data_IF_728198095244
#
_entry.id   IF_728198095244
#
_cell.length_a   1.000
_cell.length_b   1.000
_cell.length_c   1.000
_cell.angle_alpha   90.00
_cell.angle_beta   90.00
_cell.angle_gamma   90.00
#
_symmetry.space_group_name_H-M   'P 1'
#
loop_
_entity.id
_entity.type
_entity.pdbx_description
1 polymer ?
#
# COMPACT_ATOMS: atom_id res chain seq x y z
N UNK A 1 17.80 -94.42 -8.68
CA UNK A 1 17.53 -92.44 -8.64
C UNK A 1 18.52 -92.85 -6.92
N UNK A 2 19.84 -92.00 -7.36
CA UNK A 2 20.65 -91.78 -5.88
C UNK A 2 19.98 -90.23 -4.79
N UNK A 3 19.71 -90.38 -3.77
CA UNK A 3 18.91 -89.98 -2.84
C UNK A 3 19.79 -88.43 -2.95
N UNK A 4 20.71 -87.86 -3.38
CA UNK A 4 21.41 -86.44 -3.64
C UNK A 4 20.30 -86.15 -5.06
N UNK A 5 20.58 -86.72 -6.36
CA UNK A 5 19.57 -86.16 -6.94
C UNK A 5 17.65 -85.35 -6.69
N UNK A 6 17.30 -86.48 -5.43
CA UNK A 6 15.85 -85.77 -4.86
C UNK A 6 16.28 -84.65 -4.65
N UNK A 7 17.41 -84.60 -3.49
CA UNK A 7 17.96 -83.63 -2.62
C UNK A 7 17.90 -82.33 -3.24
N UNK A 8 18.78 -82.59 -4.68
CA UNK A 8 18.91 -81.54 -5.59
C UNK A 8 17.83 -80.57 -6.43
N UNK A 9 16.52 -81.87 -6.61
CA UNK A 9 15.32 -81.48 -7.11
C UNK A 9 14.46 -80.65 -6.13
N UNK A 10 14.50 -80.91 -4.83
CA UNK A 10 13.61 -80.24 -4.02
C UNK A 10 14.53 -79.16 -3.78
N UNK A 11 15.40 -78.73 -3.77
CA UNK A 11 16.19 -77.54 -3.47
C UNK A 11 16.19 -76.54 -4.63
N UNK A 12 16.28 -77.55 -6.07
CA UNK A 12 15.77 -76.46 -6.87
C UNK A 12 14.38 -75.99 -7.50
N UNK A 13 13.40 -77.07 -7.01
CA UNK A 13 12.01 -76.50 -6.66
C UNK A 13 11.42 -75.52 -5.65
N UNK A 14 12.05 -75.40 -4.32
CA UNK A 14 12.41 -74.93 -3.18
C UNK A 14 12.16 -73.21 -3.72
N UNK A 15 13.59 -73.09 -4.33
CA UNK A 15 14.37 -71.80 -5.26
C UNK A 15 13.19 -71.37 -6.03
N UNK A 16 12.87 -72.18 -6.63
CA UNK A 16 11.71 -71.91 -7.75
C UNK A 16 10.60 -70.88 -7.33
N UNK A 17 9.97 -71.92 -6.33
CA UNK A 17 9.14 -71.03 -5.24
C UNK A 17 9.43 -70.00 -4.66
N UNK A 18 10.31 -69.81 -4.47
CA UNK A 18 10.64 -68.82 -3.20
C UNK A 18 10.91 -67.24 -4.15
N UNK A 19 11.08 -67.49 -5.29
CA UNK A 19 11.15 -66.68 -6.80
C UNK A 19 9.73 -66.26 -7.08
N UNK A 20 8.95 -67.27 -7.48
CA UNK A 20 7.99 -66.93 -7.62
C UNK A 20 6.92 -66.05 -6.34
N UNK A 21 7.26 -67.04 -5.35
CA UNK A 21 6.66 -66.27 -3.92
C UNK A 21 6.89 -64.82 -3.73
N UNK A 22 8.24 -64.29 -4.16
CA UNK A 22 8.87 -62.77 -3.94
C UNK A 22 8.10 -62.24 -5.09
N UNK A 23 7.49 -62.59 -6.35
CA UNK A 23 7.40 -62.00 -7.37
C UNK A 23 5.99 -61.72 -7.54
N UNK A 24 4.93 -62.44 -6.87
CA UNK A 24 3.83 -62.72 -6.58
C UNK A 24 3.32 -62.13 -5.32
N UNK A 25 3.87 -61.51 -4.40
CA UNK A 25 3.99 -61.09 -3.11
C UNK A 25 3.44 -59.47 -3.30
N UNK A 26 2.14 -59.57 -3.31
CA UNK A 26 0.67 -58.15 -3.19
C UNK A 26 2.28 -57.32 -2.59
N UNK A 27 2.77 -56.43 -3.43
CA UNK A 27 3.39 -54.98 -3.43
C UNK A 27 2.39 -54.20 -2.20
N UNK A 28 2.71 -53.58 -0.95
CA UNK A 28 1.98 -52.75 -0.78
C UNK A 28 2.23 -51.47 -1.33
N UNK A 29 0.65 -51.37 -2.75
CA UNK A 29 0.91 -49.85 -2.93
C UNK A 29 0.06 -48.89 -2.03
N UNK A 30 1.15 -48.21 -2.26
CA UNK A 30 0.52 -46.78 -1.78
C UNK A 30 -0.80 -46.58 -2.55
N UNK A 31 -1.98 -46.48 -0.88
CA UNK A 31 -3.35 -46.05 -1.83
C UNK A 31 -3.24 -44.79 -3.21
N UNK A 32 -3.53 -44.85 -3.89
CA UNK A 32 -3.31 -44.22 -5.00
C UNK A 32 -4.14 -42.83 -4.91
N UNK A 33 -4.39 -42.04 -3.70
CA UNK A 33 -5.42 -41.46 -3.22
C UNK A 33 -3.79 -40.19 -2.85
N UNK A 34 -2.88 -40.73 -2.30
CA UNK A 34 -1.47 -40.09 -1.54
C UNK A 34 -0.26 -40.03 -2.43
N UNK A 35 -0.46 -40.34 -3.83
CA UNK A 35 0.79 -40.36 -4.62
C UNK A 35 1.53 -39.28 -4.45
N UNK A 36 0.87 -38.28 -4.55
CA UNK A 36 1.58 -36.65 -4.98
C UNK A 36 2.05 -36.48 -3.50
N UNK A 37 2.05 -36.74 -2.52
CA UNK A 37 1.98 -36.29 -1.15
C UNK A 37 3.71 -36.08 -0.87
N UNK A 38 3.87 -34.84 -0.37
CA UNK A 38 5.27 -34.67 0.12
C UNK A 38 5.77 -33.46 -1.31
N UNK A 39 4.95 -33.68 -2.44
CA UNK A 39 5.68 -32.85 -3.69
C UNK A 39 5.40 -31.50 -3.77
N UNK A 40 6.09 -30.93 -4.49
CA UNK A 40 5.86 -28.95 -4.62
C UNK A 40 4.79 -28.95 -5.07
N UNK A 41 3.85 -27.97 -4.83
CA UNK A 41 2.91 -27.15 -6.08
C UNK A 41 3.36 -27.01 -7.12
N UNK A 42 4.43 -26.47 -7.38
CA UNK A 42 4.45 -25.47 -8.84
C UNK A 42 6.23 -25.99 -8.64
N UNK A 43 6.79 -27.25 -9.34
CA UNK A 43 8.08 -27.79 -9.28
C UNK A 43 9.06 -27.09 -10.61
N UNK A 44 8.17 -26.63 -11.03
CA UNK A 44 8.91 -25.33 -12.20
C UNK A 44 9.10 -23.78 -11.65
N UNK A 45 8.17 -23.46 -10.66
CA UNK A 45 8.26 -21.89 -10.11
C UNK A 45 9.74 -22.29 -9.13
N UNK A 46 11.17 -22.47 -9.33
CA UNK A 46 12.03 -22.52 -8.63
C UNK A 46 13.12 -21.16 -8.13
N UNK A 47 12.79 -19.82 -8.96
CA UNK A 47 13.05 -18.82 -8.91
C UNK A 47 12.29 -17.61 -8.03
N UNK A 48 12.02 -16.88 -6.80
CA UNK A 48 11.66 -16.13 -6.75
C UNK A 48 11.57 -14.79 -7.51
N UNK A 49 12.37 -14.24 -8.08
CA UNK A 49 12.75 -12.93 -8.78
C UNK A 49 12.62 -13.40 -10.45
N UNK A 50 12.04 -14.51 -10.75
CA UNK A 50 11.39 -14.37 -11.72
C UNK A 50 10.13 -14.44 -12.21
N UNK A 51 9.52 -13.74 -10.64
CA UNK A 51 7.69 -13.14 -10.41
C UNK A 51 7.60 -11.76 -11.16
N UNK A 52 6.48 -11.07 -11.65
CA UNK A 52 6.88 -10.19 -12.41
C UNK A 52 5.38 -9.52 -11.80
N UNK A 53 4.39 -10.01 -12.03
CA UNK A 53 3.09 -9.98 -11.42
C UNK A 53 2.52 -10.76 -10.75
N UNK A 54 1.51 -10.13 -9.21
CA UNK A 54 0.76 -10.47 -8.47
C UNK A 54 -0.61 -10.60 -8.66
N UNK A 55 -1.66 -11.23 -8.90
CA UNK A 55 -3.17 -11.70 -9.26
C UNK A 55 -3.39 -11.87 -7.90
N UNK A 56 -4.09 -11.57 -6.72
CA UNK A 56 -5.21 -11.87 -5.51
C UNK A 56 -6.41 -11.28 -5.72
N UNK A 57 -7.30 -12.07 -5.77
CA UNK A 57 -8.85 -12.06 -5.57
C UNK A 57 -9.24 -12.98 -4.83
N UNK A 58 -10.23 -12.01 -4.09
CA UNK A 58 -10.88 -12.35 -3.11
C UNK A 58 -12.69 -12.28 -3.40
N UNK A 59 -13.41 -12.72 -2.61
CA UNK A 59 -14.47 -12.46 -2.91
C UNK A 59 -15.31 -11.61 -1.66
N UNK A 60 -16.41 -10.75 -2.01
CA UNK A 60 -16.54 -9.99 -0.86
C UNK A 60 -18.00 -10.87 -1.08
N UNK A 61 -18.35 -11.29 0.34
CA UNK A 61 -20.22 -11.24 0.54
C UNK A 61 -20.89 -10.19 0.63
N UNK A 62 -20.82 -8.87 0.67
CA UNK A 62 -21.80 -8.51 1.40
C UNK A 62 -21.87 -7.59 -0.24
N UNK A 63 -21.10 -7.72 -1.35
CA UNK A 63 -21.11 -7.18 -2.38
C UNK A 63 -21.95 -8.61 -3.39
N UNK A 64 -21.85 -9.37 -2.81
CA UNK A 64 -21.20 -10.92 -3.90
C UNK A 64 -20.43 -10.74 -5.11
N UNK A 65 -19.42 -10.05 -5.07
CA UNK A 65 -18.13 -9.97 -6.45
C UNK A 65 -17.13 -10.39 -6.03
N UNK A 66 -16.11 -10.77 -6.88
CA UNK A 66 -14.83 -10.78 -6.64
C UNK A 66 -13.85 -9.86 -7.56
N UNK A 67 -13.44 -9.16 -6.93
CA UNK A 67 -12.74 -7.72 -7.82
C UNK A 67 -10.97 -8.64 -7.89
N UNK A 68 -10.49 -8.60 -8.91
CA UNK A 68 -8.55 -9.00 -8.56
C UNK A 68 -7.74 -7.27 -8.40
N UNK A 69 -6.97 -8.20 -7.27
CA UNK A 69 -5.99 -6.76 -6.76
C UNK A 69 -4.82 -7.82 -8.00
N UNK A 70 -4.15 -6.39 -8.45
CA UNK A 70 -3.05 -6.76 -9.45
C UNK A 70 -1.91 -5.87 -9.01
N UNK A 71 -0.76 -6.12 -8.81
CA UNK A 71 0.50 -6.12 -9.17
C UNK A 71 1.66 -6.02 -9.92
N UNK A 72 1.75 -5.17 -10.86
CA UNK A 72 2.72 -6.06 -11.62
C UNK A 72 3.68 -5.03 -12.52
N UNK A 73 5.31 -5.48 -12.42
CA UNK A 73 6.46 -5.07 -13.28
C UNK A 73 6.28 -5.41 -14.62
N UNK A 74 6.25 -3.57 -15.17
CA UNK A 74 6.49 -3.11 -17.15
C UNK A 74 7.26 -2.53 -16.75
N UNK A 75 8.41 -3.35 -17.69
CA UNK A 75 10.00 -3.34 -18.35
C UNK A 75 10.83 -1.96 -16.86
N UNK A 76 10.59 -2.47 -15.70
CA UNK A 76 11.18 -2.08 -14.28
C UNK A 76 10.77 -0.95 -13.41
N UNK A 77 9.12 -0.87 -14.02
CA UNK A 77 7.98 -0.08 -13.64
C UNK A 77 7.20 -0.91 -12.68
N UNK A 78 7.05 -1.21 -11.36
CA UNK A 78 6.12 -1.37 -10.84
C UNK A 78 4.77 -0.32 -10.77
N UNK A 79 3.52 -1.06 -11.01
CA UNK A 79 2.52 -0.46 -10.44
C UNK A 79 0.88 -1.15 -10.37
N UNK A 80 0.00 -0.49 -9.64
CA UNK A 80 -0.84 -0.97 -9.48
C UNK A 80 -2.55 -0.80 -10.29
N UNK A 81 -2.67 -1.76 -11.45
CA UNK A 81 -3.49 -1.28 -12.33
C UNK A 81 -4.54 -0.75 -12.20
N UNK A 82 -5.22 -1.56 -11.53
CA UNK A 82 -6.66 -1.05 -10.78
C UNK A 82 -6.17 0.70 -9.92
N UNK A 83 -5.30 0.96 -9.81
CA UNK A 83 -5.25 2.53 -9.30
C UNK A 83 -4.65 3.56 -10.25
N UNK A 84 -4.92 3.61 -11.84
CA UNK A 84 -4.71 3.89 -12.47
C UNK A 84 -2.73 4.04 -12.98
N UNK A 85 -2.97 2.83 -12.67
CA UNK A 85 -1.10 2.36 -12.99
C UNK A 85 -0.17 3.64 -11.97
N UNK A 86 -0.48 3.65 -10.76
CA UNK A 86 -0.15 4.14 -9.33
C UNK A 86 1.55 3.64 -9.36
N UNK A 87 2.71 4.20 -9.00
CA UNK A 87 3.51 3.61 -8.98
C UNK A 87 3.65 2.86 -7.23
N UNK A 88 3.91 1.73 -7.33
CA UNK A 88 3.99 0.82 -6.09
C UNK A 88 5.18 0.22 -5.76
N UNK A 89 5.68 0.12 -4.52
CA UNK A 89 7.05 -0.88 -4.10
C UNK A 89 6.83 -2.30 -3.64
N UNK A 90 6.31 -2.66 -4.92
CA UNK A 90 6.59 -4.04 -5.36
C UNK A 90 7.49 -5.61 -5.34
N UNK A 91 8.86 -4.82 -5.19
CA UNK A 91 9.80 -5.85 -5.74
C UNK A 91 9.95 -6.37 -4.26
N UNK A 92 10.56 -6.01 -3.31
CA UNK A 92 10.71 -7.21 -2.28
C UNK A 92 9.42 -7.72 -1.71
N UNK A 93 8.70 -7.22 -1.54
CA UNK A 93 7.20 -8.38 -1.34
C UNK A 93 6.91 -9.08 -2.03
N UNK A 94 7.22 -9.08 -3.47
CA UNK A 94 6.56 -10.05 -4.55
C UNK A 94 7.84 -11.71 -4.24
N UNK A 95 8.91 -10.88 -4.21
CA UNK A 95 10.02 -11.54 -3.84
C UNK A 95 10.03 -12.18 -2.64
N UNK A 96 9.33 -12.18 -1.77
CA UNK A 96 9.16 -13.08 -0.69
C UNK A 96 7.99 -13.87 -0.70
N UNK A 97 6.80 -12.97 -1.48
CA UNK A 97 5.48 -13.83 -1.22
C UNK A 97 5.78 -14.85 -2.55
N UNK A 98 6.56 -14.87 -3.38
CA UNK A 98 7.08 -15.62 -4.21
C UNK A 98 8.10 -17.11 -4.00
N UNK A 99 9.17 -16.76 -3.07
CA UNK A 99 10.02 -17.25 -2.21
C UNK A 99 8.69 -18.53 -1.50
N UNK A 100 7.83 -18.18 -0.65
CA UNK A 100 6.68 -18.52 0.14
C UNK A 100 6.44 -19.68 -0.59
N UNK A 101 5.77 -19.46 -1.77
CA UNK A 101 5.20 -20.01 -2.86
C UNK A 101 5.57 -20.98 -3.55
N UNK A 102 7.07 -21.04 -3.50
CA UNK A 102 7.71 -22.15 -3.89
C UNK A 102 7.73 -23.13 -3.07
N UNK A 103 8.47 -22.57 -1.78
CA UNK A 103 8.16 -23.39 -0.69
C UNK A 103 6.93 -24.43 -0.14
N UNK A 104 5.61 -24.21 -1.11
CA UNK A 104 4.88 -25.06 -0.81
C UNK A 104 4.16 -25.95 -1.47
N UNK A 105 4.47 -27.16 -0.07
CA UNK A 105 4.55 -28.50 -0.26
C UNK A 105 3.00 -29.23 -0.28
N UNK A 106 2.31 -29.89 -0.96
CA UNK A 106 1.25 -31.21 -0.67
C UNK A 106 1.43 -31.74 0.76
N UNK A 107 1.24 -31.36 1.93
CA UNK A 107 1.58 -31.87 3.28
C UNK A 107 0.56 -33.21 3.10
N UNK A 108 -0.51 -33.14 3.19
CA UNK A 108 -1.62 -33.52 3.45
C UNK A 108 -3.01 -33.97 2.73
N UNK A 109 -3.20 -35.12 1.77
CA UNK A 109 -4.43 -35.18 0.89
C UNK A 109 -5.74 -34.85 1.77
N UNK A 110 -6.63 -33.75 1.11
CA UNK A 110 -7.75 -34.04 2.29
C UNK A 110 -8.65 -34.26 1.75
N UNK A 111 -9.33 -34.02 0.30
CA UNK A 111 -10.69 -34.54 -0.10
C UNK A 111 -10.05 -34.20 -2.02
N UNK A 112 -10.76 -35.02 -2.85
CA UNK A 112 -11.14 -35.10 -4.43
C UNK A 112 -12.53 -34.51 -4.32
N UNK A 113 -13.37 -34.67 -3.80
CA UNK A 113 -14.59 -34.14 -3.52
C UNK A 113 -15.54 -32.85 -3.96
N UNK A 114 -15.84 -32.41 -4.95
CA UNK A 114 -16.31 -31.46 -4.87
C UNK A 114 -17.27 -30.91 -3.71
N UNK A 115 -18.26 -31.68 -3.31
CA UNK A 115 -19.02 -31.31 -2.39
C UNK A 115 -18.37 -30.99 -0.87
N UNK A 116 -17.23 -30.88 -1.10
CA UNK A 116 -16.28 -30.05 0.57
C UNK A 116 -15.56 -29.02 -0.19
N UNK A 117 -15.67 -28.84 -1.03
CA UNK A 117 -14.79 -27.35 -1.22
C UNK A 117 -15.56 -26.26 -0.14
N UNK A 118 -17.03 -26.33 -0.29
CA UNK A 118 -17.27 -24.87 0.62
C UNK A 118 -16.83 -25.28 1.92
N UNK A 119 -16.78 -26.34 2.54
CA UNK A 119 -16.09 -26.56 3.92
C UNK A 119 -14.80 -26.48 4.11
N UNK A 120 -14.07 -26.91 2.91
CA UNK A 120 -12.99 -26.34 3.12
C UNK A 120 -12.17 -25.10 2.84
N UNK A 121 -13.05 -24.02 2.50
CA UNK A 121 -12.98 -22.75 1.74
C UNK A 121 -12.41 -22.65 0.43
N UNK A 122 -12.19 -23.22 -0.48
CA UNK A 122 -11.65 -23.75 -2.06
C UNK A 122 -12.57 -23.63 -2.87
N UNK A 123 -13.49 -22.99 -2.62
CA UNK A 123 -14.23 -22.62 -3.63
C UNK A 123 -13.34 -21.40 -4.86
N UNK A 124 -13.78 -21.73 -6.00
CA UNK A 124 -13.30 -19.96 -6.92
C UNK A 124 -13.82 -19.01 -6.70
N UNK A 125 -13.10 -17.99 -6.47
CA UNK A 125 -13.95 -16.44 -6.12
C UNK A 125 -14.88 -16.00 -7.05
N UNK A 126 -14.17 -16.13 -8.03
CA UNK A 126 -15.33 -15.71 -9.25
C UNK A 126 -16.19 -16.91 -10.10
N UNK A 127 -16.25 -17.79 -9.46
CA UNK A 127 -16.78 -19.34 -9.69
C UNK A 127 -18.73 -18.89 -10.16
N UNK A 128 -18.92 -18.26 -10.97
CA UNK A 128 -20.39 -17.63 -11.06
C UNK A 128 -21.44 -19.02 -11.05
N UNK A 129 -20.96 -20.29 -11.57
CA UNK A 129 -21.84 -21.92 -11.34
C UNK A 129 -22.34 -21.90 -10.19
N UNK A 130 -21.05 -21.63 -8.92
CA UNK A 130 -21.89 -21.64 -7.58
C UNK A 130 -22.75 -20.98 -7.06
N UNK A 131 -23.90 -21.31 -6.49
CA UNK A 131 -24.95 -20.10 -5.80
C UNK A 131 -24.35 -20.04 -4.29
N UNK A 132 -23.78 -20.34 -3.83
CA UNK A 132 -22.90 -20.82 -2.76
C UNK A 132 -21.98 -19.04 -2.48
N UNK A 133 -22.50 -18.05 -1.74
CA UNK A 133 -21.83 -16.72 -1.35
C UNK A 133 -20.85 -17.15 -0.54
N UNK A 134 -20.45 -18.56 0.35
CA UNK A 134 -20.21 -18.79 1.33
C UNK A 134 -18.94 -19.87 0.86
N UNK A 135 -17.67 -19.98 1.52
CA UNK A 135 -16.98 -21.28 1.56
C UNK A 135 -15.61 -20.58 -0.36
N UNK A 136 -15.73 -19.59 -0.72
CA UNK A 136 -14.92 -18.82 -1.27
C UNK A 136 -13.98 -18.63 -0.82
N UNK A 137 -12.39 -19.30 -1.74
CA UNK A 137 -11.30 -19.29 -1.36
C UNK A 137 -10.40 -18.08 -1.68
N UNK A 138 -9.27 -17.24 -1.60
CA UNK A 138 -8.51 -16.16 -2.31
C UNK A 138 -7.81 -16.86 -3.04
N UNK A 139 -7.88 -16.92 -4.49
CA UNK A 139 -7.30 -17.05 -5.69
C UNK A 139 -5.97 -16.44 -5.73
N UNK A 140 -4.82 -17.01 -5.94
CA UNK A 140 -3.42 -16.18 -5.90
C UNK A 140 -2.60 -16.53 -7.52
N UNK A 141 -2.43 -16.31 -7.81
CA UNK A 141 -1.78 -16.02 -9.43
C UNK A 141 -0.34 -15.50 -9.08
N UNK A 142 0.71 -15.79 -10.05
CA UNK A 142 1.56 -15.31 -9.98
C UNK A 142 2.11 -15.25 -11.48
N UNK A 143 2.85 -13.96 -12.04
CA UNK A 143 3.26 -14.33 -13.90
C UNK A 143 4.68 -14.18 -13.88
N UNK A 144 5.42 -14.28 -14.57
CA UNK A 144 6.74 -13.86 -14.90
C UNK A 144 6.54 -12.51 -16.21
N UNK A 145 7.55 -12.03 -16.35
CA UNK A 145 7.98 -10.65 -17.57
C UNK A 145 6.57 -11.37 -18.57
N UNK A 146 6.78 -12.38 -18.62
CA UNK A 146 6.17 -12.90 -20.56
C UNK A 146 5.01 -13.03 -20.05
N UNK A 147 4.16 -13.01 -18.79
CA UNK A 147 2.69 -13.21 -18.64
C UNK A 147 2.35 -14.08 -18.49
N UNK A 148 3.42 -15.58 -18.32
CA UNK A 148 3.39 -16.70 -18.27
C UNK A 148 3.31 -17.41 -16.67
N UNK A 149 2.14 -17.99 -16.15
CA UNK A 149 1.65 -18.26 -15.58
C UNK A 149 3.25 -19.54 -14.52
N UNK A 150 3.66 -19.02 -13.17
CA UNK A 150 4.38 -19.64 -12.70
C UNK A 150 4.06 -19.99 -11.43
N UNK A 151 2.48 -19.60 -11.14
CA UNK A 151 2.05 -20.49 -10.15
C UNK A 151 0.44 -19.81 -9.73
N UNK A 152 -0.57 -20.89 -9.81
CA UNK A 152 -2.19 -20.48 -9.43
C UNK A 152 -2.37 -21.55 -8.49
N UNK A 153 -3.48 -20.48 -7.14
CA UNK A 153 -3.92 -21.80 -6.24
C UNK A 153 -4.80 -20.98 -5.97
N UNK A 154 -5.72 -21.83 -5.47
CA UNK A 154 -6.67 -20.93 -4.22
C UNK A 154 -6.27 -21.65 -2.69
N UNK A 155 -6.46 -20.63 -2.31
CA UNK A 155 -6.17 -20.77 -0.37
C UNK A 155 -7.68 -20.51 0.26
N UNK A 156 -7.61 -21.50 0.77
CA UNK A 156 -9.06 -21.67 1.35
C UNK A 156 -9.27 -21.39 2.84
N UNK A 157 -9.68 -22.40 3.73
CA UNK A 157 -9.99 -22.04 5.40
C UNK A 157 -8.35 -22.41 6.16
N UNK A 158 -8.30 -22.06 7.13
CA UNK A 158 -7.23 -22.39 8.08
C UNK A 158 -7.37 -24.28 8.27
N UNK A 159 -6.68 -24.85 8.72
CA UNK A 159 -6.23 -26.34 9.26
C UNK A 159 -6.79 -26.28 10.63
N UNK A 160 -8.10 -26.47 11.35
CA UNK A 160 -8.25 -26.55 12.72
C UNK A 160 -7.20 -27.18 13.34
N UNK A 161 -6.79 -26.17 14.38
CA UNK A 161 -5.92 -26.67 15.50
C UNK A 161 -4.07 -26.88 14.83
N UNK A 162 -4.08 -26.45 13.62
CA UNK A 162 -2.93 -26.77 13.13
C UNK A 162 -2.50 -25.04 12.49
N UNK A 163 -2.00 -24.76 13.36
CA UNK A 163 -1.17 -22.85 12.95
C UNK A 163 -0.66 -22.91 11.87
N UNK A 164 -0.56 -21.91 10.88
CA UNK A 164 0.11 -21.75 9.73
C UNK A 164 -0.35 -22.64 8.57
N UNK A 165 -1.51 -23.81 9.16
CA UNK A 165 -1.97 -24.30 7.74
C UNK A 165 -3.05 -24.37 7.05
N UNK A 166 -3.24 -24.02 5.88
CA UNK A 166 -4.41 -23.78 5.16
C UNK A 166 -4.52 -24.93 4.19
N UNK A 167 -6.19 -25.13 3.80
CA UNK A 167 -6.31 -25.50 2.49
C UNK A 167 -5.98 -24.78 1.27
N UNK A 168 -5.56 -25.88 0.37
CA UNK A 168 -5.09 -25.22 -0.98
C UNK A 168 -5.14 -26.33 -2.29
N UNK A 169 -6.05 -25.48 -3.01
CA UNK A 169 -6.46 -26.46 -4.37
C UNK A 169 -5.66 -25.87 -5.35
N UNK A 170 -5.21 -26.17 -6.33
CA UNK A 170 -5.08 -25.85 -7.93
C UNK A 170 -6.12 -25.30 -9.08
N UNK A 171 -6.34 -24.48 -9.28
CA UNK A 171 -7.50 -24.09 -10.22
C UNK A 171 -8.41 -25.55 -10.83
N UNK A 172 -9.12 -25.27 -11.58
CA UNK A 172 -9.53 -26.75 -12.19
C UNK A 172 -9.69 -28.09 -11.59
N UNK A 173 -9.05 -28.28 -10.87
CA UNK A 173 -8.29 -29.07 -10.13
C UNK A 173 -9.37 -29.64 -9.05
N UNK A 174 -9.77 -31.08 -8.89
CA UNK A 174 -10.80 -31.40 -7.49
C UNK A 174 -10.31 -31.47 -6.38
N UNK A 175 -8.78 -31.74 -6.22
CA UNK A 175 -8.39 -32.44 -5.40
C UNK A 175 -7.57 -31.16 -4.28
N UNK A 176 -7.49 -31.15 -3.16
CA UNK A 176 -7.52 -30.04 -1.97
C UNK A 176 -6.38 -30.75 -0.99
N UNK A 177 -5.47 -30.21 -0.94
CA UNK A 177 -4.28 -30.50 0.27
C UNK A 177 -4.02 -29.52 1.79
N UNK A 178 -3.86 -30.00 2.23
CA UNK A 178 -3.30 -28.88 3.45
C UNK A 178 -1.34 -28.93 2.96
N UNK A 179 -1.46 -27.00 3.14
CA UNK A 179 -0.42 -26.29 2.92
C UNK A 179 -0.19 -25.65 4.02
N UNK A 180 1.17 -25.25 4.15
CA UNK A 180 1.74 -24.12 5.25
C UNK A 180 1.55 -23.11 4.42
N UNK A 181 0.73 -22.13 4.56
CA UNK A 181 0.71 -21.17 3.48
C UNK A 181 0.80 -19.54 4.55
N UNK A 182 1.60 -18.50 4.68
CA UNK A 182 1.98 -17.84 5.47
C UNK A 182 2.10 -16.74 5.02
N UNK A 183 2.43 -16.84 3.35
CA UNK A 183 2.53 -15.69 2.76
C UNK A 183 1.25 -13.62 2.85
N UNK A 184 2.66 -12.98 2.86
CA UNK A 184 1.76 -11.68 3.37
C UNK A 184 0.95 -11.31 1.72
N UNK A 185 -0.67 -11.90 1.40
CA UNK A 185 -1.34 -11.49 0.11
C UNK A 185 -1.77 -10.29 0.14
N UNK A 186 -2.02 -9.44 0.49
CA UNK A 186 -2.43 -8.26 0.91
C UNK A 186 -3.26 -7.90 -0.11
N UNK A 187 -4.38 -7.25 -0.25
CA UNK A 187 -5.15 -6.80 -1.56
C UNK A 187 -5.29 -5.14 -0.75
N UNK A 188 -4.75 -4.97 -0.02
CA UNK A 188 -4.79 -3.23 0.49
C UNK A 188 -3.72 -2.30 -0.52
N UNK A 189 -4.17 -1.28 -0.99
CA UNK A 189 -3.18 -0.63 -1.81
C UNK A 189 -2.24 0.05 -0.92
N UNK A 190 -2.24 0.95 0.19
CA UNK A 190 -1.02 1.29 1.23
C UNK A 190 0.00 0.37 1.10
N UNK A 191 -0.30 -0.73 1.50
CA UNK A 191 0.61 -2.18 1.56
C UNK A 191 1.75 -2.17 0.50
N UNK A 192 1.21 -1.77 -0.74
CA UNK A 192 2.24 -1.55 -2.28
C UNK A 192 2.71 -0.20 -2.39
N UNK A 193 2.51 0.45 -1.56
CA UNK A 193 3.30 1.95 -1.60
C UNK A 193 4.29 2.29 -1.13
N UNK A 194 4.57 3.73 -1.37
CA UNK A 194 5.74 4.42 -0.21
C UNK A 194 4.66 4.37 0.81
N UNK A 195 5.02 4.13 2.18
CA UNK A 195 4.24 4.63 3.23
C UNK A 195 4.70 5.95 3.06
N UNK A 196 5.82 6.43 3.73
CA UNK A 196 6.65 7.77 3.36
C UNK A 196 6.35 8.85 2.68
N UNK A 197 4.80 9.52 2.21
CA UNK A 197 4.93 9.87 1.00
C UNK A 197 5.34 10.88 0.37
N UNK A 198 6.03 11.92 1.70
CA UNK A 198 6.69 13.55 1.84
C UNK A 198 8.04 12.67 1.04
N UNK A 199 8.81 11.77 1.52
CA UNK A 199 9.94 11.45 1.86
C UNK A 199 11.06 11.62 3.08
N UNK A 200 10.09 12.45 4.14
CA UNK A 200 10.48 13.37 4.72
C UNK A 200 11.11 12.29 6.35
N UNK A 201 11.89 13.29 6.51
CA UNK A 201 12.04 12.40 8.42
C UNK A 201 11.92 13.13 9.45
N UNK A 202 11.62 12.74 10.96
CA UNK A 202 11.06 13.19 11.56
C UNK A 202 12.14 15.10 12.00
N UNK A 203 13.37 13.80 11.97
CA UNK A 203 14.29 15.54 12.63
C UNK A 203 14.58 16.82 11.08
N UNK A 204 14.01 15.91 9.63
CA UNK A 204 14.10 16.91 8.93
C UNK A 204 12.95 18.60 8.74
N UNK A 205 11.79 17.73 9.18
CA UNK A 205 10.86 18.84 9.27
C UNK A 205 11.87 20.29 10.27
N UNK A 206 11.72 21.17 10.28
CA UNK A 206 11.71 22.52 10.52
C UNK A 206 11.18 23.62 10.43
N UNK A 207 10.12 23.92 9.81
CA UNK A 207 9.35 25.15 9.71
C UNK A 207 7.68 24.47 9.18
N UNK A 208 6.78 24.64 10.08
CA UNK A 208 5.71 24.72 9.39
C UNK A 208 4.56 25.48 10.00
N UNK A 209 3.31 25.82 8.55
CA UNK A 209 2.42 26.70 8.54
C UNK A 209 1.11 26.17 8.72
N UNK A 210 0.51 26.51 9.48
CA UNK A 210 -0.84 25.97 9.78
C UNK A 210 -1.73 27.33 9.04
N UNK A 211 -2.65 27.28 7.81
CA UNK A 211 -2.93 28.36 7.56
C UNK A 211 -4.60 27.76 7.40
N UNK A 212 -5.20 28.22 8.45
CA UNK A 212 -6.87 28.20 8.19
C UNK A 212 -7.55 29.35 7.69
N UNK A 213 -8.57 28.77 6.25
CA UNK A 213 -9.44 29.59 5.40
C UNK A 213 -10.07 28.51 5.07
N UNK A 214 -11.47 28.62 4.92
CA UNK A 214 -12.38 28.34 4.14
C UNK A 214 -13.10 28.73 3.33
N UNK A 215 -12.59 28.15 1.78
CA UNK A 215 -14.17 29.09 0.25
C UNK A 215 -15.39 28.89 0.72
N UNK A 216 -16.12 30.26 0.37
CA UNK A 216 -17.36 30.09 0.00
C UNK A 216 -17.73 29.91 -1.15
N UNK A 217 -18.22 28.51 -1.22
CA UNK A 217 -18.25 27.61 -2.72
C UNK A 217 -19.11 28.78 -3.73
N UNK A 218 -20.34 29.73 -3.09
CA UNK A 218 -21.20 29.65 -3.81
C UNK A 218 -20.18 31.20 -4.77
N UNK A 219 -19.73 31.91 -3.59
CA UNK A 219 -19.37 33.35 -3.94
C UNK A 219 -17.46 32.85 -4.28
N UNK A 220 -16.93 31.90 -4.16
CA UNK A 220 -15.90 31.85 -4.75
C UNK A 220 -14.73 32.58 -3.74
N UNK A 221 -15.05 33.10 -2.67
CA UNK A 221 -14.29 33.98 -1.75
C UNK A 221 -13.62 33.38 -0.46
N UNK A 222 -12.37 33.55 -0.14
CA UNK A 222 -12.15 32.90 0.84
C UNK A 222 -11.87 33.88 2.10
N UNK A 223 -12.06 33.18 3.41
CA UNK A 223 -12.18 34.11 4.73
C UNK A 223 -10.98 34.36 4.51
N UNK A 224 -10.66 35.16 5.43
CA UNK A 224 -9.02 36.09 5.63
C UNK A 224 -8.52 34.87 6.23
N UNK A 225 -7.18 34.64 6.00
CA UNK A 225 -6.59 33.58 6.56
C UNK A 225 -5.74 33.64 7.70
N UNK A 226 -5.67 32.42 8.67
CA UNK A 226 -5.77 32.66 9.97
C UNK A 226 -4.13 31.89 9.83
N UNK A 227 -3.19 32.20 9.88
CA UNK A 227 -2.11 31.18 10.24
C UNK A 227 -1.68 31.72 11.50
N UNK A 228 -0.67 30.06 11.78
CA UNK A 228 0.06 29.97 12.74
C UNK A 228 1.45 29.15 11.90
N UNK A 229 2.37 29.87 12.86
CA UNK A 229 3.63 29.39 12.30
C UNK A 229 4.43 28.82 13.07
N UNK A 230 5.04 27.90 13.36
CA UNK A 230 5.76 26.80 14.14
C UNK A 230 6.92 26.89 13.48
N UNK A 231 8.17 27.46 13.81
CA UNK A 231 9.43 27.29 13.47
C UNK A 231 10.53 26.21 14.63
N UNK A 232 11.03 25.38 14.54
CA UNK A 232 12.05 24.75 14.74
C UNK A 232 13.31 25.31 15.53
N UNK A 233 13.66 25.99 16.74
CA UNK A 233 14.71 26.25 17.54
C UNK A 233 15.68 25.08 17.68
N UNK A 234 16.21 24.21 18.13
CA UNK A 234 16.63 22.91 18.32
C UNK A 234 15.65 21.63 18.38
N UNK A 235 16.11 20.10 18.59
CA UNK A 235 15.24 18.97 19.11
C UNK A 235 14.28 18.87 19.66
N UNK A 236 14.00 20.01 20.80
CA UNK A 236 13.15 19.85 21.50
C UNK A 236 12.19 20.44 21.88
N UNK A 237 12.68 22.19 21.06
CA UNK A 237 11.70 23.39 20.84
C UNK A 237 11.80 24.45 19.62
N UNK A 238 10.45 24.63 20.20
CA UNK A 238 9.33 25.14 19.18
C UNK A 238 8.96 26.28 19.52
N UNK A 239 9.15 27.68 17.96
CA UNK A 239 8.81 28.85 18.26
C UNK A 239 7.43 28.61 17.73
N UNK A 240 5.97 29.62 18.04
CA UNK A 240 5.22 29.75 17.37
C UNK A 240 5.07 30.76 16.96
N UNK A 241 4.43 31.52 16.26
CA UNK A 241 3.64 33.39 15.85
C UNK A 241 2.35 33.06 16.50
N UNK A 242 2.45 34.41 17.37
CA UNK A 242 1.58 34.77 18.13
C UNK A 242 1.24 34.34 19.51
N UNK A 243 2.61 33.52 20.20
CA UNK A 243 2.53 33.36 20.98
C UNK A 243 2.57 34.27 22.22
N UNK A 244 2.00 34.27 23.44
CA UNK A 244 2.23 35.42 24.90
C UNK A 244 3.25 34.91 25.87
N UNK A 245 4.02 35.37 26.56
CA UNK A 245 4.64 35.69 27.55
C UNK A 245 4.07 34.71 28.49
N UNK A 246 3.09 33.98 28.58
CA UNK A 246 2.77 33.52 30.20
C UNK A 246 2.62 31.60 29.00
N UNK A 247 2.93 32.22 27.73
CA UNK A 247 2.70 30.88 26.76
C UNK A 247 3.89 30.48 26.33
N UNK A 248 3.85 28.39 26.10
CA UNK A 248 5.24 28.23 24.96
C UNK A 248 4.46 27.11 24.27
N UNK A 249 5.48 27.11 23.30
CA UNK A 249 4.76 25.81 22.33
C UNK A 249 4.68 24.57 23.22
N UNK A 250 3.93 23.65 22.66
CA UNK A 250 3.99 22.33 23.15
C UNK A 250 4.91 21.69 22.30
N UNK A 251 5.97 20.90 22.76
CA UNK A 251 5.88 20.42 21.92
C UNK A 251 6.30 18.57 21.55
N UNK A 252 5.22 17.84 22.70
CA UNK A 252 4.57 16.85 22.87
C UNK A 252 3.70 17.30 21.41
N UNK A 253 2.31 18.25 21.23
CA UNK A 253 1.62 18.22 20.35
C UNK A 253 2.49 18.73 19.17
N UNK A 254 3.51 19.20 18.50
CA UNK A 254 4.10 19.50 17.43
C UNK A 254 4.82 17.70 17.47
N UNK A 255 5.15 17.11 18.33
CA UNK A 255 5.84 16.00 17.84
C UNK A 255 4.77 15.00 17.48
N UNK A 256 3.49 15.40 18.14
CA UNK A 256 2.10 14.41 17.65
C UNK A 256 2.08 15.08 16.06
N UNK A 257 2.21 16.08 15.45
CA UNK A 257 1.57 16.68 14.37
C UNK A 257 2.62 16.43 13.23
N UNK A 258 4.14 16.66 13.47
CA UNK A 258 5.29 15.76 12.79
C UNK A 258 5.20 14.25 12.47
N UNK A 259 4.37 13.70 13.50
CA UNK A 259 4.43 12.28 13.22
C UNK A 259 2.49 12.39 12.60
N UNK A 260 1.90 12.60 12.79
CA UNK A 260 0.83 12.68 11.91
C UNK A 260 1.26 13.32 10.42
N UNK A 261 1.94 13.86 9.82
CA UNK A 261 2.30 14.70 8.86
C UNK A 261 3.12 13.37 7.87
N UNK A 262 4.30 12.98 8.49
CA UNK A 262 5.12 11.85 7.78
C UNK A 262 4.27 10.36 7.90
N UNK A 263 3.83 10.31 8.46
CA UNK A 263 2.66 8.78 8.55
C UNK A 263 1.52 8.99 8.11
N UNK A 264 1.10 10.28 7.16
CA UNK A 264 -0.28 10.27 6.57
C UNK A 264 0.20 9.00 5.66
N UNK A 265 -1.38 8.42 5.88
CA UNK A 265 -2.10 7.17 5.18
C UNK A 265 -2.74 7.85 3.74
N UNK A 266 -2.62 7.01 2.68
CA UNK A 266 -2.97 7.27 1.32
C UNK A 266 -3.91 5.87 1.20
N UNK A 267 -5.53 6.46 1.04
CA UNK A 267 -6.81 5.30 1.15
C UNK A 267 -6.61 5.45 -0.39
N UNK A 268 -6.32 6.24 -1.53
CA UNK A 268 -6.61 6.11 -2.69
C UNK A 268 -5.64 7.06 -3.43
N UNK A 269 -5.53 6.95 -4.94
CA UNK A 269 -5.35 8.11 -5.42
C UNK A 269 -6.26 8.37 -6.84
N UNK A 270 -6.15 9.56 -7.28
CA UNK A 270 -6.93 10.11 -8.64
C UNK A 270 -6.03 10.93 -9.51
N UNK A 271 -6.03 10.22 -10.88
CA UNK A 271 -4.91 11.09 -11.95
C UNK A 271 -5.73 12.84 -12.03
N UNK A 272 -4.73 13.96 -11.78
CA UNK A 272 -4.58 15.33 -12.62
C UNK A 272 -4.73 15.19 -13.59
N UNK A 273 -5.62 16.07 -14.67
CA UNK A 273 -5.22 16.45 -15.71
C UNK A 273 -3.96 16.95 -16.00
N UNK A 274 -3.12 17.02 -17.38
CA UNK A 274 -2.28 17.35 -17.73
C UNK A 274 -2.52 18.72 -17.31
N UNK A 275 -1.00 19.26 -16.83
CA UNK A 275 -1.09 21.29 -16.60
C UNK A 275 -1.23 21.34 -15.21
N UNK A 276 -2.06 20.81 -14.80
CA UNK A 276 -2.69 21.11 -13.09
C UNK A 276 -1.52 21.59 -12.19
N UNK A 277 -0.43 21.80 -12.76
CA UNK A 277 0.97 21.64 -12.03
C UNK A 277 1.11 23.71 -12.31
N UNK A 278 1.62 24.34 -10.82
CA UNK A 278 2.36 25.61 -11.33
C UNK A 278 1.15 26.50 -11.47
N UNK A 279 1.33 27.87 -12.32
CA UNK A 279 0.48 28.62 -12.31
C UNK A 279 -1.00 27.87 -13.36
N UNK A 280 -2.08 28.21 -12.26
CA UNK A 280 -3.35 27.22 -13.22
C UNK A 280 -3.95 28.25 -14.41
N UNK A 281 -3.78 29.54 -14.46
CA UNK A 281 -4.11 30.61 -14.94
C UNK A 281 -3.77 30.67 -16.45
N UNK A 282 -1.53 30.64 -16.16
CA UNK A 282 -1.51 30.13 -17.30
C UNK A 282 -1.08 29.27 -18.28
N UNK A 283 -1.36 27.79 -17.50
CA UNK A 283 -2.00 26.64 -17.99
C UNK A 283 -3.09 26.56 -18.92
N UNK A 284 -4.11 27.17 -18.61
CA UNK A 284 -5.53 27.50 -18.63
C UNK A 284 -5.36 28.15 -19.99
N UNK A 285 -4.46 29.65 -20.00
CA UNK A 285 -4.27 30.37 -21.33
C UNK A 285 -3.73 29.53 -22.18
N UNK A 286 -2.88 28.67 -21.87
CA UNK A 286 -1.74 28.04 -22.74
C UNK A 286 -2.91 26.58 -23.30
N UNK A 287 -4.42 26.60 -23.20
CA UNK A 287 -4.95 25.36 -23.69
C UNK A 287 -4.32 23.99 -22.92
N UNK A 288 -3.87 23.93 -21.62
CA UNK A 288 -3.25 22.96 -21.15
C UNK A 288 -4.33 22.21 -19.87
N UNK A 289 -5.22 22.81 -19.44
CA UNK A 289 -6.11 22.54 -19.04
C UNK A 289 -7.67 23.78 -19.78
N UNK A 290 -8.79 22.32 -19.15
CA UNK A 290 -9.52 22.83 -19.72
C UNK A 290 -11.29 23.71 -18.89
N UNK A 291 -12.28 23.81 -19.44
CA UNK A 291 -13.29 24.00 -18.60
C UNK A 291 -13.76 22.79 -17.71
N UNK A 292 -13.46 22.01 -18.22
CA UNK A 292 -14.47 20.61 -17.31
C UNK A 292 -13.14 20.12 -16.42
N UNK A 293 -11.69 20.58 -16.92
CA UNK A 293 -10.50 20.13 -15.26
C UNK A 293 -10.61 20.67 -14.49
N UNK A 294 -11.00 22.12 -14.16
CA UNK A 294 -11.53 23.46 -13.58
C UNK A 294 -12.40 22.91 -13.05
N UNK A 295 -13.51 22.42 -13.28
CA UNK A 295 -15.16 22.25 -12.57
C UNK A 295 -14.51 21.10 -12.19
N UNK A 296 -13.65 19.66 -12.39
CA UNK A 296 -13.31 18.97 -11.48
C UNK A 296 -12.42 19.07 -10.43
N UNK A 297 -11.46 20.23 -10.19
CA UNK A 297 -10.26 20.66 -9.30
C UNK A 297 -11.46 21.20 -8.66
N UNK A 298 -12.56 21.93 -8.91
CA UNK A 298 -13.46 22.68 -8.03
C UNK A 298 -14.60 21.56 -6.81
N UNK A 299 -15.09 20.75 -7.81
CA UNK A 299 -15.61 19.59 -6.94
C UNK A 299 -14.52 18.98 -5.96
N UNK A 300 -13.78 18.54 -6.56
CA UNK A 300 -12.70 17.64 -5.24
C UNK A 300 -11.98 19.08 -3.93
N UNK A 301 -12.76 20.07 -4.75
CA UNK A 301 -12.59 21.67 -2.76
C UNK A 301 -11.20 22.27 -3.21
N UNK A 302 -11.07 22.54 -4.71
CA UNK A 302 -10.18 23.15 -4.89
C UNK A 302 -10.05 24.44 -5.68
N UNK A 303 -9.81 25.64 -5.70
CA UNK A 303 -10.20 26.76 -6.22
C UNK A 303 -9.27 27.66 -6.66
N UNK A 304 -9.24 27.58 -8.36
CA UNK A 304 -7.82 28.44 -8.89
C UNK A 304 -8.20 30.06 -8.34
N UNK A 305 -7.32 30.97 -8.01
CA UNK A 305 -7.40 32.33 -7.97
C UNK A 305 -6.97 32.74 -9.28
N UNK A 306 -7.59 34.18 -9.56
CA UNK A 306 -7.01 35.29 -10.66
C UNK A 306 -5.20 35.12 -10.83
N UNK A 307 -4.85 34.91 -9.77
CA UNK A 307 -3.53 35.12 -9.87
C UNK A 307 -2.62 34.04 -10.22
N UNK A 308 -4.02 32.62 -10.32
CA UNK A 308 -3.19 31.63 -11.14
C UNK A 308 -2.96 30.47 -9.79
N UNK A 309 -2.76 31.02 -8.33
CA UNK A 309 -2.67 30.23 -7.55
C UNK A 309 -3.75 29.28 -7.07
N UNK A 310 -3.52 28.33 -6.07
CA UNK A 310 -4.81 27.64 -5.76
C UNK A 310 -4.82 27.73 -4.16
N UNK A 311 -6.77 27.04 -3.51
CA UNK A 311 -7.29 27.91 -2.51
C UNK A 311 -7.83 26.31 -2.31
N UNK A 312 -7.66 25.82 -0.95
CA UNK A 312 -8.57 24.69 -0.70
C UNK A 312 -10.31 24.86 -0.17
N UNK A 313 -11.08 24.45 0.00
CA UNK A 313 -12.15 24.53 1.06
C UNK A 313 -11.57 24.22 2.51
N UNK A 314 -10.58 23.28 2.89
CA UNK A 314 -9.90 23.65 4.32
C UNK A 314 -8.99 23.88 4.32
N UNK A 315 -8.41 25.09 4.25
CA UNK A 315 -6.87 25.31 4.34
C UNK A 315 -5.98 24.81 3.94
N UNK A 316 -4.78 25.28 3.90
CA UNK A 316 -3.58 24.46 3.84
C UNK A 316 -2.39 24.28 4.83
N UNK A 317 -1.44 23.70 4.82
CA UNK A 317 -0.60 23.04 5.52
C UNK A 317 0.78 23.44 4.97
N UNK A 318 1.67 24.38 5.43
CA UNK A 318 2.93 23.79 4.88
C UNK A 318 4.19 23.72 5.56
N UNK A 319 4.51 22.68 5.20
CA UNK A 319 5.93 22.09 5.69
C UNK A 319 7.12 21.89 4.99
N UNK A 320 8.35 22.39 5.59
CA UNK A 320 9.87 22.53 5.27
C UNK A 320 10.38 22.17 5.86
N UNK A 321 11.75 21.39 4.95
CA UNK A 321 12.71 20.45 5.86
C UNK A 321 13.65 21.17 5.24
N UNK A 322 14.89 20.78 5.98
CA UNK A 322 16.59 21.42 6.34
C UNK A 322 16.95 21.01 5.00
N UNK A 323 16.41 20.22 4.26
CA UNK A 323 17.43 20.53 2.41
C UNK A 323 16.27 21.20 1.60
N UNK A 324 15.65 22.16 2.36
CA UNK A 324 14.60 23.21 1.45
C UNK A 324 14.30 22.93 0.59
N UNK A 325 13.20 21.74 1.14
CA UNK A 325 11.79 21.22 -0.05
C UNK A 325 10.85 21.88 1.06
N UNK A 326 9.95 22.79 0.44
CA UNK A 326 8.65 23.04 1.15
C UNK A 326 7.64 22.39 0.44
N UNK A 327 6.96 21.56 1.07
CA UNK A 327 5.50 20.86 0.76
C UNK A 327 4.23 22.30 0.98
N UNK A 328 3.12 21.85 0.01
CA UNK A 328 2.25 22.69 0.51
C UNK A 328 0.68 21.01 0.42
N UNK A 329 0.25 21.04 1.39
CA UNK A 329 -0.63 19.86 1.56
C UNK A 329 -1.65 20.88 1.28
N UNK A 330 -2.46 21.09 0.39
CA UNK A 330 -3.94 21.51 0.35
C UNK A 330 -5.25 20.52 0.54
N UNK A 331 -6.64 21.03 1.44
CA UNK A 331 -7.36 19.28 2.21
C UNK A 331 -8.58 19.83 1.19
N UNK A 332 -8.70 19.51 0.58
CA UNK A 332 -9.90 19.43 -0.33
C UNK A 332 -11.49 18.75 0.34
N UNK A 333 -12.15 18.57 -1.29
CA UNK A 333 -14.13 17.64 -0.76
C UNK A 333 -13.37 16.34 0.62
N UNK A 334 -14.49 16.23 0.89
CA UNK A 334 -14.95 14.47 1.40
C UNK A 334 -15.57 13.66 0.05
N UNK A 335 -14.07 12.24 0.61
CA UNK A 335 -14.45 11.44 -0.60
C UNK A 335 -15.66 10.37 0.08
N UNK A 336 -16.98 10.46 -0.24
CA UNK A 336 -18.06 9.06 0.09
C UNK A 336 -17.11 8.50 -0.51
N UNK A 337 -17.56 6.88 0.24
CA UNK A 337 -17.96 5.28 -0.13
C UNK A 337 -17.03 4.29 0.74
N UNK A 338 -16.92 3.34 0.37
CA UNK A 338 -16.39 2.65 1.43
C UNK A 338 -15.22 1.47 0.89
N UNK A 339 -14.06 0.94 1.29
CA UNK A 339 -13.42 0.10 0.34
C UNK A 339 -12.88 0.25 -1.28
N UNK A 340 -13.53 -0.62 -1.82
CA UNK A 340 -12.80 -0.27 -3.44
C UNK A 340 -13.58 0.55 -4.18
N UNK A 341 -14.61 0.71 -3.80
CA UNK A 341 -15.09 2.14 -4.54
C UNK A 341 -14.68 3.45 -3.96
N UNK A 342 -13.69 3.99 -2.93
CA UNK A 342 -12.55 5.21 -2.60
C UNK A 342 -11.10 4.59 -3.63
N UNK A 343 -11.07 3.49 -3.42
CA UNK A 343 -9.96 3.11 -4.20
C UNK A 343 -10.06 3.19 -5.73
N UNK A 344 -11.04 2.84 -6.46
CA UNK A 344 -10.90 2.40 -7.34
C UNK A 344 -11.73 3.76 -8.42
N UNK A 345 -12.41 4.40 -7.60
CA UNK A 345 -13.25 5.69 -8.22
C UNK A 345 -14.17 5.49 -9.05
N UNK A 346 -14.97 4.35 -8.93
CA UNK A 346 -16.38 4.74 -9.66
C UNK A 346 -17.33 5.93 -9.07
N UNK A 347 -17.44 6.75 -10.10
CA UNK A 347 -18.59 7.64 -9.84
C UNK A 347 -20.46 7.03 -9.60
N UNK A 348 -20.36 6.00 -8.97
CA UNK A 348 -21.42 5.04 -8.99
C UNK A 348 -21.71 5.31 -7.47
N UNK A 349 -22.96 6.74 -7.07
CA UNK A 349 -22.84 7.17 -5.29
C UNK A 349 -24.00 6.11 -5.65
N UNK A 350 -23.60 5.10 -4.67
CA UNK A 350 -24.70 4.67 -4.02
C UNK A 350 -24.79 5.12 -2.61
N UNK A 351 -26.09 5.89 -2.86
CA UNK A 351 -26.54 6.97 -1.75
C UNK A 351 -26.58 6.25 -0.04
N UNK A 352 -26.06 5.13 0.14
CA UNK A 352 -25.29 4.73 1.54
C UNK A 352 -24.63 5.66 2.38
N UNK A 353 -25.61 5.96 3.39
CA UNK A 353 -25.32 7.16 4.64
C UNK A 353 -24.16 6.15 5.66
N UNK A 354 -22.91 5.92 5.20
CA UNK A 354 -21.98 5.55 5.76
C UNK A 354 -21.35 6.36 7.17
N UNK A 355 -21.44 5.94 8.38
CA UNK A 355 -21.52 6.51 9.77
C UNK A 355 -19.42 7.59 9.79
N UNK A 356 -19.24 7.85 10.73
CA UNK A 356 -18.23 8.83 11.15
C UNK A 356 -16.80 8.38 10.46
N UNK A 357 -16.06 8.94 9.20
CA UNK A 357 -14.89 9.28 8.88
C UNK A 357 -14.34 9.26 7.13
N UNK A 358 -15.26 10.20 6.68
CA UNK A 358 -14.88 10.27 5.44
C UNK A 358 -13.53 10.65 5.02
N UNK A 359 -13.00 10.06 3.80
CA UNK A 359 -11.96 9.99 3.46
C UNK A 359 -11.62 11.33 2.71
N UNK A 360 -10.77 12.38 2.87
CA UNK A 360 -10.74 13.59 1.98
C UNK A 360 -9.63 13.74 1.18
N UNK A 361 -9.92 14.77 -0.10
CA UNK A 361 -8.54 14.93 -1.24
C UNK A 361 -7.64 16.13 -0.55
N UNK A 362 -5.92 15.16 -0.68
CA UNK A 362 -5.40 16.44 -0.72
C UNK A 362 -4.63 16.54 -2.21
N UNK A 363 -4.19 18.04 -2.25
CA UNK A 363 -3.34 18.41 -3.36
C UNK A 363 -2.33 18.83 -2.85
N UNK A 364 -1.05 18.29 -3.16
CA UNK A 364 0.37 18.03 -2.55
C UNK A 364 1.55 18.60 -3.86
N UNK A 365 2.07 19.79 -3.51
CA UNK A 365 2.92 20.33 -4.04
C UNK A 365 4.19 20.30 -3.31
N UNK A 366 5.48 20.32 -4.20
CA UNK A 366 6.52 20.47 -3.52
C UNK A 366 7.61 21.54 -4.07
N UNK A 367 7.89 22.65 -3.85
CA UNK A 367 8.80 23.41 -4.27
C UNK A 367 10.55 23.53 -3.42
N UNK A 368 11.32 23.87 -4.01
CA UNK A 368 12.62 24.70 -3.47
C UNK A 368 12.50 25.77 -2.96
N UNK A 369 12.77 25.86 -1.51
CA UNK A 369 13.01 26.80 -1.07
C UNK A 369 14.48 27.43 -0.27
N UNK A 370 14.72 28.79 -1.36
CA UNK A 370 16.25 29.02 -1.12
C UNK A 370 16.38 29.66 0.20
N UNK A 371 15.80 30.01 1.08
CA UNK A 371 15.38 30.72 2.20
C UNK A 371 15.82 29.81 3.38
N UNK A 372 15.64 28.60 3.43
CA UNK A 372 15.61 27.29 4.18
C UNK A 372 17.37 26.92 3.95
N UNK A 373 17.85 27.24 3.49
CA UNK A 373 19.58 27.27 2.87
C UNK A 373 19.83 28.40 2.54
N UNK A 374 20.63 29.17 3.95
CA UNK A 374 20.93 30.48 3.70
C UNK A 374 22.63 30.07 3.22
N UNK A 375 23.10 31.42 2.37
CA UNK A 375 24.42 31.20 1.95
C UNK A 375 25.78 31.61 2.97
N UNK A 376 26.34 30.59 2.80
CA UNK A 376 27.64 31.08 3.95
C UNK A 376 28.51 32.28 3.54
N UNK A 377 29.43 32.74 4.44
CA UNK A 377 30.37 33.51 3.94
C UNK A 377 31.18 33.12 2.86
N UNK A 378 31.24 34.10 1.56
CA UNK A 378 31.89 32.78 0.47
C UNK A 378 33.84 33.04 0.31
N UNK A 379 33.92 33.62 1.59
CA UNK A 379 35.21 33.72 2.09
C UNK A 379 35.63 32.60 2.41
N UNK A 380 34.90 31.69 3.18
CA UNK A 380 34.71 29.97 3.56
C UNK A 380 34.29 28.94 2.57
N UNK A 381 35.88 28.79 1.52
CA UNK A 381 35.35 27.85 0.56
C UNK A 381 34.66 26.44 0.85
N UNK A 382 35.24 25.54 1.76
CA UNK A 382 34.93 24.70 2.46
C UNK A 382 33.27 24.84 2.90
N UNK A 383 32.64 25.55 3.46
CA UNK A 383 31.71 26.01 3.76
C UNK A 383 30.28 26.34 2.54
N UNK A 384 31.27 27.01 1.90
CA UNK A 384 30.70 27.57 0.72
C UNK A 384 30.69 26.24 -0.30
N UNK A 385 31.19 25.53 -0.17
CA UNK A 385 31.20 24.12 -1.43
C UNK A 385 30.67 22.98 -1.03
N UNK A 386 30.32 23.06 0.85
CA UNK A 386 29.37 22.27 1.24
C UNK A 386 27.86 22.51 0.69
N UNK A 387 27.34 23.93 1.25
CA UNK A 387 26.29 24.32 0.66
C UNK A 387 25.62 24.55 -0.77
N UNK A 388 26.70 24.54 -1.82
CA UNK A 388 26.06 24.23 -2.83
C UNK A 388 25.82 23.04 -3.22
N UNK A 389 26.33 22.05 -2.86
CA UNK A 389 25.90 20.93 -2.99
C UNK A 389 24.87 20.14 -1.92
N UNK A 390 24.39 21.02 -0.96
CA UNK A 390 23.15 20.71 -0.42
C UNK A 390 21.92 22.01 -1.12
N UNK A 391 22.41 23.14 -1.76
CA UNK A 391 20.99 23.55 -2.46
C UNK A 391 20.77 22.89 -3.58
N UNK A 392 21.91 21.71 -4.53
CA UNK A 392 21.69 20.75 -5.69
C UNK A 392 21.19 19.37 -5.37
N UNK A 393 21.09 19.10 -4.42
CA UNK A 393 20.49 17.88 -3.55
C UNK A 393 19.18 18.25 -3.27
N UNK A 394 19.08 19.25 -2.55
CA UNK A 394 17.91 19.60 -2.09
C UNK A 394 16.22 20.00 -3.44
N UNK A 395 17.60 21.16 -4.46
CA UNK A 395 16.60 21.53 -5.92
C UNK A 395 16.53 19.96 -6.51
N UNK A 396 16.77 19.33 -6.57
CA UNK A 396 16.86 17.96 -7.48
C UNK A 396 15.75 17.00 -6.70
N UNK A 397 15.93 17.04 -5.44
CA UNK A 397 14.33 16.24 -4.32
C UNK A 397 13.43 16.81 -4.71
N UNK A 398 13.23 17.98 -4.63
CA UNK A 398 12.18 18.92 -5.22
C UNK A 398 11.70 19.06 -6.47
N UNK A 399 12.21 18.79 -7.35
CA UNK A 399 11.91 18.71 -8.84
C UNK A 399 11.18 16.91 -8.97
N UNK A 400 11.76 16.33 -8.09
CA UNK A 400 11.56 14.83 -8.04
C UNK A 400 10.53 14.53 -7.37
N UNK A 401 10.25 15.02 -6.36
CA UNK A 401 8.77 15.42 -5.68
C UNK A 401 8.05 15.56 -6.48
N UNK A 402 8.24 17.01 -7.28
CA UNK A 402 6.91 18.09 -7.79
C UNK A 402 6.52 16.98 -9.09
N UNK A 403 7.57 16.34 -9.31
CA UNK A 403 6.89 15.37 -10.96
C UNK A 403 6.00 14.49 -10.16
N UNK A 404 6.40 13.57 -8.65
CA UNK A 404 5.85 12.88 -8.88
C UNK A 404 3.99 13.34 -8.01
N UNK A 405 4.31 14.32 -7.45
CA UNK A 405 3.04 14.98 -6.90
C UNK A 405 2.18 15.51 -8.02
N UNK A 406 2.68 15.60 -9.60
CA UNK A 406 1.82 16.54 -10.37
C UNK A 406 1.22 15.68 -10.66
N UNK A 407 0.96 14.77 -10.98
CA UNK A 407 0.22 13.52 -12.22
C UNK A 407 -1.00 12.93 -10.86
N UNK A 408 -1.11 13.39 -9.46
CA UNK A 408 -1.92 12.61 -8.37
C UNK A 408 -2.95 13.56 -7.74
N UNK A 409 -4.22 13.60 -7.16
CA UNK A 409 -4.88 13.84 -6.25
C UNK A 409 -4.59 12.60 -5.10
N UNK A 410 -4.57 12.76 -4.35
CA UNK A 410 -4.10 11.85 -2.92
C UNK A 410 -5.45 11.80 -2.29
N UNK A 411 -5.89 10.66 -1.58
CA UNK A 411 -7.23 10.30 -1.10
C UNK A 411 -6.69 10.18 0.92
N UNK A 412 -7.07 11.12 1.72
CA UNK A 412 -6.33 10.61 3.01
C UNK A 412 -7.23 9.60 3.92
N UNK A 413 -6.47 9.11 4.70
CA UNK A 413 -7.97 8.94 6.33
C UNK A 413 -8.17 10.02 6.40
N UNK A 414 -9.30 9.99 6.99
CA UNK A 414 -10.22 11.14 8.06
C UNK A 414 -9.24 11.04 9.07
N UNK A 415 -9.04 9.95 9.79
CA UNK A 415 -8.03 10.26 11.02
C UNK A 415 -6.69 10.74 10.70
N UNK A 416 -5.99 10.50 9.61
CA UNK A 416 -4.88 11.50 9.29
C UNK A 416 -5.16 12.76 9.22
N UNK A 417 -5.87 13.09 8.81
CA UNK A 417 -6.48 14.79 8.88
C UNK A 417 -7.16 15.72 10.32
N UNK A 418 -7.47 14.77 10.88
CA UNK A 418 -8.22 15.18 12.31
C UNK A 418 -6.73 15.16 12.83
N UNK A 419 -5.80 14.58 12.79
CA UNK A 419 -4.52 14.68 13.59
C UNK A 419 -3.25 15.75 13.10
N UNK A 420 -3.72 16.10 11.74
CA UNK A 420 -3.12 17.31 11.16
C UNK A 420 -3.67 18.81 11.22
N UNK A 421 -4.77 18.97 11.04
CA UNK A 421 -5.99 20.33 11.21
C UNK A 421 -6.49 19.92 12.39
N UNK A 422 -5.41 20.92 13.09
CA UNK A 422 -5.60 20.86 14.76
C UNK A 422 -5.57 22.63 14.62
N UNK A 423 -6.68 23.45 15.75
CA UNK A 423 -6.78 24.74 16.17
C UNK A 423 -5.04 25.30 16.77
N UNK A 424 -4.73 26.47 16.95
CA UNK A 424 -3.42 26.67 17.30
C UNK A 424 -3.26 26.34 18.67
N UNK A 425 -4.51 26.65 19.53
CA UNK A 425 -4.86 26.31 20.79
C UNK A 425 -4.41 25.05 21.41
N UNK A 426 -4.37 23.95 20.53
CA UNK A 426 -4.07 22.65 20.97
C UNK A 426 -2.20 22.29 20.66
N UNK A 427 -1.65 23.35 20.77
CA UNK A 427 -0.22 23.28 20.46
C UNK A 427 0.37 24.44 21.08
N UNK A 428 -0.01 24.85 21.93
CA UNK A 428 0.05 25.95 23.41
C UNK A 428 0.17 25.25 24.96
N UNK A 429 0.98 25.42 25.56
CA UNK A 429 0.61 25.25 27.06
C UNK A 429 1.23 26.74 27.89
N UNK A 430 0.42 26.65 28.94
CA UNK A 430 1.36 27.43 30.06
C UNK A 430 2.49 27.04 30.76
N UNK A 431 3.39 28.03 30.39
CA UNK A 431 4.78 28.44 31.34
C UNK A 431 4.28 28.00 32.88
N UNK A 432 4.55 26.61 33.36
CA UNK A 432 5.00 26.49 34.93
C UNK A 432 5.86 27.25 35.30
N UNK A 433 5.39 28.28 36.62
CA UNK A 433 5.87 28.90 37.23
C UNK A 433 6.66 28.13 37.93
N UNK A 434 8.21 27.53 37.70
CA UNK A 434 8.76 27.22 38.76
C UNK A 434 9.73 27.98 40.24
N UNK A 435 8.32 27.50 40.98
CA UNK A 435 8.17 28.42 42.05
C UNK A 435 9.45 28.62 42.50
N UNK A 436 10.11 29.37 42.43
CA UNK A 436 11.70 30.16 43.26
C UNK A 436 11.24 30.06 44.81
N UNK A 437 10.76 29.46 45.34
CA UNK A 437 10.23 29.14 46.80
C UNK A 437 10.47 27.71 47.21
N UNK A 438 12.00 27.59 46.83
CA UNK A 438 12.52 26.85 47.46
C UNK A 438 14.17 26.39 47.64
N UNK A 439 14.85 27.96 47.87
CA UNK A 439 16.24 28.08 48.16
C UNK A 439 16.44 29.19 49.35
#
# INVERSE_FOLDING_TARGET
MNELNKTAIFVGVALVLGVVAFASAPRRAAPDLFFDVGEAFFPEFADPDAAASLEVMEFDEDTASATPFQVTNQGGLWTIPSHHDYQADGAERLSNIAADIISLVKEDFRSDNVADHEALGVIEPSDLTTSSLVGRGTRVTVRDTNTEILADLIVGNRVPNRPGLRFVRIPEQKRVYTARFEADISTRFEDWIERNLLEVERDQVDHIVLNEYTVDEVTRRASPPSEFTLDKVDDTTWNGSGVTEDQEVDFVEVNRLVGAIIGMRIAGVRPKPAGMTGNLRDAAMAGRIGQTDIIDLINKGFYPTAEGGLLSNEGELLVRTTEGVLYTLRFGEIVYGRGDAILLGSDESDDEEAGPGENRYVFITAAFDEAALPEPDAADADAHASWERRVAEGREKAERLAARFSRWYYVVAASSYDRIHKPREDFLKEIEEVDAAGA
#
